data_IF_504006434869
#
_entry.id   IF_504006434869
#
_cell.length_a   1.000
_cell.length_b   1.000
_cell.length_c   1.000
_cell.angle_alpha   90.00
_cell.angle_beta   90.00
_cell.angle_gamma   90.00
#
_symmetry.space_group_name_H-M   'P 1'
#
loop_
_entity.id
_entity.type
_entity.pdbx_description
1 polymer ?
#
# COMPACT_ATOMS: atom_id res chain seq x y z
N UNK A 1 1.93 6.41 16.80
CA UNK A 1 1.09 7.06 16.75
C UNK A 1 1.45 7.64 15.00
N UNK A 2 2.76 8.01 14.69
CA UNK A 2 3.09 8.88 12.84
C UNK A 2 2.97 7.82 11.74
N UNK A 3 2.63 6.74 12.12
CA UNK A 3 2.49 5.59 11.76
C UNK A 3 0.76 5.73 11.14
N UNK A 4 0.22 5.30 11.86
CA UNK A 4 -1.12 5.57 11.36
C UNK A 4 -1.96 7.01 11.30
N UNK A 5 -0.81 8.05 11.21
CA UNK A 5 -1.03 9.46 10.45
C UNK A 5 -0.60 9.21 9.15
N UNK A 6 0.44 8.41 8.96
CA UNK A 6 0.61 8.65 7.47
C UNK A 6 -0.09 7.51 7.01
N UNK A 7 -0.60 6.77 7.33
CA UNK A 7 -1.79 5.90 6.45
C UNK A 7 -3.05 6.25 6.13
N UNK A 8 -3.26 7.57 7.19
CA UNK A 8 -4.51 8.23 6.97
C UNK A 8 -4.26 9.30 5.70
N UNK A 9 -3.14 10.14 5.32
CA UNK A 9 -2.55 10.83 4.73
C UNK A 9 -2.92 9.87 3.26
N UNK A 10 -2.25 8.38 2.79
CA UNK A 10 -2.25 7.87 2.33
C UNK A 10 -3.74 7.37 1.91
N UNK A 11 -4.80 7.16 2.80
CA UNK A 11 -6.20 7.12 2.72
C UNK A 11 -6.80 8.12 1.92
N UNK A 12 -6.60 9.31 2.75
CA UNK A 12 -6.66 10.58 1.57
C UNK A 12 -6.57 10.72 0.53
N UNK A 13 -5.46 10.48 0.28
CA UNK A 13 -4.53 10.88 -1.44
C UNK A 13 -3.90 9.44 -1.56
N UNK A 14 -4.74 8.39 -2.27
CA UNK A 14 -3.95 7.34 -2.73
C UNK A 14 -2.86 7.82 -3.88
N UNK A 15 -2.50 8.82 -4.26
CA UNK A 15 -1.62 9.61 -4.92
C UNK A 15 0.11 9.62 -4.71
N UNK A 16 -0.44 9.99 -2.74
CA UNK A 16 0.93 10.29 -2.13
C UNK A 16 1.98 8.65 -2.74
N UNK A 17 3.14 9.01 -2.37
CA UNK A 17 3.99 7.86 -3.43
C UNK A 17 4.04 6.84 -1.49
N UNK A 18 4.94 6.11 -1.90
CA UNK A 18 4.68 4.95 -0.88
C UNK A 18 5.42 5.20 0.13
N UNK A 19 4.67 4.63 1.49
CA UNK A 19 4.86 4.22 2.85
C UNK A 19 5.68 2.78 2.93
N UNK A 20 6.61 3.38 3.87
CA UNK A 20 8.13 2.52 3.93
C UNK A 20 8.25 2.27 5.86
N UNK A 21 7.86 1.47 5.74
CA UNK A 21 7.40 0.79 7.42
C UNK A 21 8.66 0.01 8.12
N UNK A 22 9.32 0.84 8.73
CA UNK A 22 10.64 0.08 8.90
C UNK A 22 10.80 -0.48 10.57
N UNK A 23 11.41 -1.14 11.18
CA UNK A 23 11.59 -1.61 12.23
C UNK A 23 11.89 -3.42 12.38
N UNK A 24 12.11 -3.41 13.44
CA UNK A 24 12.68 -4.93 13.96
C UNK A 24 11.46 -6.30 13.66
N UNK A 25 11.73 -7.53 13.03
CA UNK A 25 10.58 -8.46 13.45
C UNK A 25 9.73 -8.45 14.81
N UNK A 26 8.45 -8.65 14.13
CA UNK A 26 7.51 -8.76 15.41
C UNK A 26 7.33 -7.42 15.98
N UNK A 27 7.79 -6.18 15.02
CA UNK A 27 6.60 -5.13 15.66
C UNK A 27 5.59 -4.81 14.88
N UNK A 28 4.62 -5.59 14.22
CA UNK A 28 3.32 -5.90 13.65
C UNK A 28 3.47 -4.69 12.28
N UNK A 29 4.31 -4.27 12.00
CA UNK A 29 4.01 -4.29 10.45
C UNK A 29 2.92 -4.31 9.84
N UNK A 30 3.29 -5.54 9.12
CA UNK A 30 2.18 -6.82 8.36
C UNK A 30 1.06 -6.42 8.88
N UNK A 31 0.94 -6.53 10.35
CA UNK A 31 -0.56 -6.65 10.91
C UNK A 31 -1.12 -5.19 10.96
N UNK A 32 -0.27 -4.07 10.82
CA UNK A 32 -0.75 -2.83 10.91
C UNK A 32 -1.39 -2.74 9.09
N UNK A 33 -0.33 -3.12 8.36
CA UNK A 33 -0.86 -3.01 6.59
C UNK A 33 -1.72 -3.74 6.12
N UNK A 34 -2.16 -5.09 6.92
CA UNK A 34 -3.49 -5.44 7.00
C UNK A 34 -5.00 -4.49 7.49
N UNK A 35 -4.70 -4.52 8.45
CA UNK A 35 -5.86 -3.09 9.17
C UNK A 35 -5.86 -2.36 8.88
N UNK A 36 -5.31 -1.96 7.81
CA UNK A 36 -5.33 -0.61 6.71
C UNK A 36 -6.23 -0.52 5.89
N UNK A 37 -6.30 -1.62 5.04
CA UNK A 37 -7.04 -2.61 4.46
C UNK A 37 -8.46 -1.63 5.20
N UNK A 38 -9.21 -2.05 6.50
CA UNK A 38 -10.25 -2.12 6.97
C UNK A 38 -10.62 -0.98 7.17
N UNK A 39 -9.76 -0.10 6.89
CA UNK A 39 -10.51 1.57 7.26
C UNK A 39 -10.52 2.35 5.34
N UNK A 40 -10.26 1.84 4.17
CA UNK A 40 -9.90 1.95 2.94
C UNK A 40 -11.47 2.10 2.60
N UNK A 41 -12.56 3.06 1.90
CA UNK A 41 -13.41 3.13 1.14
C UNK A 41 -13.21 2.16 -0.12
N UNK A 42 -14.49 1.14 0.27
CA UNK A 42 -14.24 -0.05 -0.88
C UNK A 42 -14.76 0.59 -2.69
N UNK A 43 -13.83 -0.04 -3.56
CA UNK A 43 -14.33 0.65 -4.86
C UNK A 43 -15.65 0.25 -5.08
N UNK A 44 -16.47 1.03 -6.16
CA UNK A 44 -17.76 0.53 -6.23
C UNK A 44 -17.94 -0.50 -6.67
N UNK A 45 -17.31 -1.41 -7.75
CA UNK A 45 -17.51 -2.79 -7.61
C UNK A 45 -17.45 -3.78 -6.97
N UNK A 46 -16.57 -3.74 -5.83
CA UNK A 46 -16.17 -4.48 -4.69
C UNK A 46 -16.59 -4.26 -3.31
N UNK A 47 -17.01 -4.89 -2.34
CA UNK A 47 -17.43 -4.52 -0.92
C UNK A 47 -16.08 -4.71 0.05
N UNK A 48 -15.11 -4.58 -0.68
CA UNK A 48 -13.52 -4.18 0.28
C UNK A 48 -12.67 -3.76 -1.02
N UNK A 49 -11.55 -3.14 -0.55
CA UNK A 49 -10.49 -2.62 -1.13
C UNK A 49 -9.82 -4.16 -1.41
N UNK A 50 -9.28 -3.81 -2.71
CA UNK A 50 -7.94 -5.40 -2.67
C UNK A 50 -6.62 -4.63 -1.94
N UNK A 51 -6.20 -5.73 -0.89
CA UNK A 51 -5.49 -6.06 -0.38
C UNK A 51 -3.94 -7.18 -1.32
N UNK A 52 -2.58 -6.72 -2.21
CA UNK A 52 -2.33 -7.82 -2.66
C UNK A 52 -0.91 -7.62 -1.85
N UNK A 53 -0.55 -9.01 -1.54
CA UNK A 53 0.75 -8.89 -1.17
C UNK A 53 1.61 -9.33 -1.76
N UNK A 54 3.21 -8.99 -2.18
CA UNK A 54 3.72 -9.49 -2.80
C UNK A 54 4.86 -10.60 -2.58
N UNK A 55 4.96 -11.48 -2.36
CA UNK A 55 5.87 -12.79 -1.90
C UNK A 55 7.32 -12.35 -2.42
N UNK A 56 8.07 -12.91 -1.34
CA UNK A 56 9.69 -12.61 -1.38
C UNK A 56 9.90 -13.89 -3.16
N UNK A 57 10.90 -13.23 -3.60
CA UNK A 57 10.94 -14.41 -4.76
C UNK A 57 10.13 -13.95 -6.19
N UNK A 58 9.35 -13.53 -5.86
CA UNK A 58 7.98 -13.08 -6.95
C UNK A 58 8.73 -12.92 -8.06
N UNK A 59 8.67 -13.44 -9.34
CA UNK A 59 9.24 -12.98 -10.71
C UNK A 59 8.52 -11.63 -11.58
N UNK A 60 9.15 -11.55 -12.33
CA UNK A 60 8.66 -10.05 -13.19
C UNK A 60 7.43 -10.03 -13.51
N UNK A 61 7.49 -11.26 -14.54
CA UNK A 61 6.01 -11.83 -14.63
C UNK A 61 4.82 -11.80 -13.92
N UNK A 62 4.97 -12.98 -12.96
CA UNK A 62 3.91 -12.19 -11.73
C UNK A 62 3.79 -11.17 -11.68
N UNK A 63 4.48 -10.28 -11.00
CA UNK A 63 4.16 -8.77 -10.51
C UNK A 63 3.83 -7.88 -11.43
N UNK A 64 4.32 -7.81 -12.96
CA UNK A 64 4.14 -6.91 -13.64
C UNK A 64 3.14 -7.21 -14.25
N UNK A 65 2.70 -8.68 -14.63
CA UNK A 65 1.68 -8.92 -15.89
C UNK A 65 2.48 -9.37 -16.84
N UNK A 66 1.88 -10.67 -17.77
CA UNK A 66 2.90 -11.17 -19.17
C UNK A 66 1.75 -10.93 -20.06
N UNK A 67 2.01 -11.08 -21.35
CA UNK A 67 1.10 -10.98 -22.69
C UNK A 67 1.61 -12.81 -22.93
N UNK A 68 0.75 -13.32 -22.87
CA UNK A 68 0.84 -14.81 -23.32
C UNK A 68 0.41 -14.95 -25.00
N UNK A 69 1.82 -14.97 -25.37
CA UNK A 69 2.23 -15.00 -26.84
C UNK A 69 1.42 -16.31 -27.68
N UNK A 70 1.48 -17.50 -27.22
CA UNK A 70 0.62 -18.55 -27.69
C UNK A 70 -0.91 -18.63 -28.38
N UNK A 71 -1.44 -17.72 -27.27
CA UNK A 71 -3.06 -17.61 -27.02
C UNK A 71 -3.06 -17.30 -28.93
N UNK A 72 -2.29 -16.78 -29.34
CA UNK A 72 -2.43 -15.70 -30.49
C UNK A 72 -2.04 -17.03 -31.77
N UNK A 73 -1.38 -17.81 -31.23
CA UNK A 73 -1.31 -18.76 -32.61
C UNK A 73 -2.58 -19.73 -32.87
N UNK A 74 -3.40 -20.02 -31.33
CA UNK A 74 -4.37 -21.18 -31.03
C UNK A 74 -5.60 -20.26 -31.83
N UNK A 75 -5.67 -19.34 -31.20
CA UNK A 75 -7.35 -18.56 -31.01
C UNK A 75 -7.29 -17.14 -31.80
N UNK A 76 -6.04 -16.79 -32.48
CA UNK A 76 -5.73 -15.84 -33.08
C UNK A 76 -6.05 -14.45 -32.18
N UNK A 77 -5.80 -14.68 -30.52
CA UNK A 77 -6.24 -13.67 -30.12
C UNK A 77 -5.48 -13.56 -29.26
N UNK A 78 -3.81 -12.66 -28.55
CA UNK A 78 -3.74 -12.58 -27.55
C UNK A 78 -3.90 -12.24 -26.56
N UNK A 79 -3.67 -12.89 -24.78
CA UNK A 79 -5.01 -12.60 -24.07
C UNK A 79 -3.50 -12.11 -22.69
N UNK A 80 -3.16 -11.07 -22.20
CA UNK A 80 -2.43 -10.31 -20.98
C UNK A 80 -2.80 -11.19 -19.86
N UNK A 81 -1.77 -11.75 -19.15
CA UNK A 81 -2.53 -11.93 -17.68
C UNK A 81 -1.94 -11.12 -16.88
N UNK A 82 -3.04 -10.80 -15.98
CA UNK A 82 -3.57 -9.56 -14.72
C UNK A 82 -2.09 -10.27 -13.70
N UNK A 83 -1.41 -8.92 -13.58
CA UNK A 83 -0.28 -9.08 -12.55
C UNK A 83 -0.72 -8.71 -11.15
N UNK A 84 0.21 -8.83 -10.58
CA UNK A 84 -0.16 -8.18 -8.92
C UNK A 84 -0.10 -7.03 -8.68
N UNK A 85 -0.05 -5.98 -9.88
CA UNK A 85 0.30 -4.39 -9.27
C UNK A 85 -1.13 -4.38 -10.51
N UNK A 86 -1.55 -4.99 -10.86
CA UNK A 86 -3.20 -4.70 -11.40
C UNK A 86 -4.09 -4.72 -10.60
N UNK A 87 -4.07 -6.17 -9.70
CA UNK A 87 -4.62 -7.18 -8.97
C UNK A 87 -5.13 -6.05 -8.18
N UNK A 88 -3.97 -5.08 -7.73
CA UNK A 88 -4.01 -4.28 -6.25
C UNK A 88 -4.87 -2.76 -6.83
N UNK A 89 -4.84 -2.68 -7.84
CA UNK A 89 -5.40 -1.80 -8.62
C UNK A 89 -6.86 -1.14 -7.62
N UNK A 90 -7.27 -0.10 -7.23
CA UNK A 90 -7.92 0.49 -6.25
C UNK A 90 -8.22 0.00 -4.97
N UNK A 91 -6.66 -0.68 -4.34
CA UNK A 91 -6.59 -0.74 -2.94
C UNK A 91 -5.13 -0.89 -2.70
N UNK A 92 -4.63 -1.39 -1.62
CA UNK A 92 -3.24 -1.91 -1.20
C UNK A 92 -2.38 -2.89 -2.09
N UNK A 93 -0.68 -2.61 -2.41
CA UNK A 93 -0.23 -3.37 -2.68
C UNK A 93 0.94 -2.94 -1.23
N UNK A 94 0.88 -4.60 -0.95
CA UNK A 94 1.81 -4.54 0.51
C UNK A 94 3.42 -5.29 0.08
N UNK A 95 4.63 -4.92 0.28
CA UNK A 95 5.71 -5.36 0.14
C UNK A 95 6.62 -5.61 1.14
N UNK A 96 6.55 -6.82 1.83
CA UNK A 96 6.98 -7.44 3.03
C UNK A 96 8.52 -7.87 2.37
N UNK A 97 9.43 -6.95 3.59
CA UNK A 97 10.97 -7.00 3.58
C UNK A 97 11.57 -6.35 1.46
N UNK A 98 11.33 -5.39 1.65
CA UNK A 98 11.23 -4.53 0.52
C UNK A 98 12.60 -4.67 0.05
N UNK A 99 13.59 -4.41 0.97
CA UNK A 99 14.74 -4.08 0.62
C UNK A 99 15.45 -5.83 0.37
N UNK A 100 14.79 -7.15 0.70
CA UNK A 100 15.45 -8.07 -0.46
C UNK A 100 14.92 -8.31 -1.80
N UNK A 101 13.42 -7.55 -2.45
CA UNK A 101 13.25 -7.42 -3.63
C UNK A 101 14.60 -7.00 -4.74
N UNK A 102 14.71 -7.76 -5.61
CA UNK A 102 15.35 -6.83 -6.85
C UNK A 102 14.85 -5.56 -7.17
N UNK A 103 15.87 -4.93 -6.96
CA UNK A 103 15.89 -3.54 -7.10
C UNK A 103 15.16 -2.80 -8.28
N UNK A 104 15.14 -3.68 -9.59
CA UNK A 104 14.69 -3.06 -11.21
C UNK A 104 13.07 -3.48 -11.02
N UNK A 105 12.55 -4.60 -10.12
CA UNK A 105 11.24 -4.96 -9.86
C UNK A 105 10.48 -3.41 -8.17
N UNK A 106 11.45 -3.22 -7.78
CA UNK A 106 10.72 -2.18 -6.52
C UNK A 106 10.86 -0.94 -7.06
N UNK A 107 11.86 -0.56 -8.60
CA UNK A 107 11.66 0.91 -9.52
C UNK A 107 10.28 0.59 -10.08
N UNK A 108 10.35 -0.37 -10.79
CA UNK A 108 8.90 -0.81 -11.80
C UNK A 108 7.52 -0.78 -10.95
N UNK A 109 7.26 -0.75 -9.20
CA UNK A 109 6.43 -0.54 -8.50
C UNK A 109 5.89 0.95 -8.33
N UNK A 110 7.87 1.33 -7.86
CA UNK A 110 7.32 2.79 -7.82
C UNK A 110 6.89 3.59 -8.63
N UNK A 111 7.51 3.24 -10.07
CA UNK A 111 7.11 4.12 -11.20
C UNK A 111 5.29 4.03 -11.61
N UNK A 112 5.12 2.41 -11.01
CA UNK A 112 3.45 2.52 -11.70
C UNK A 112 2.76 3.21 -10.50
N UNK A 113 3.28 3.13 -9.42
CA UNK A 113 2.87 3.41 -8.22
C UNK A 113 2.79 5.04 -8.03
N UNK A 114 3.69 5.92 -8.73
CA UNK A 114 3.54 7.52 -9.07
C UNK A 114 2.99 7.72 -10.89
N UNK A 115 2.49 7.05 -11.83
CA UNK A 115 2.07 7.05 -13.18
C UNK A 115 0.39 6.77 -12.55
N UNK A 116 0.46 5.77 -11.93
CA UNK A 116 -1.07 5.34 -11.34
C UNK A 116 -1.16 4.09 -12.75
N UNK A 117 -0.59 4.05 -13.61
CA UNK A 117 -0.88 2.81 -14.72
C UNK A 117 0.69 2.37 -14.61
N UNK A 118 0.71 1.04 -15.62
CA UNK A 118 1.38 -0.36 -15.68
C UNK A 118 1.51 -0.55 -17.32
N UNK A 119 2.81 -0.75 -18.03
CA UNK A 119 2.78 -0.88 -19.36
C UNK A 119 3.51 -2.08 -19.17
N UNK A 120 2.78 -2.96 -20.31
CA UNK A 120 3.47 -4.32 -20.22
C UNK A 120 3.91 -4.56 -21.37
N UNK A 121 5.06 -4.80 -21.94
CA UNK A 121 5.22 -4.83 -23.44
C UNK A 121 5.96 -6.21 -23.52
N UNK A 122 6.05 -7.40 -24.28
CA UNK A 122 6.57 -8.27 -24.98
C UNK A 122 6.12 -8.62 -26.39
N UNK A 123 7.25 -9.26 -27.20
CA UNK A 123 7.03 -9.55 -28.62
C UNK A 123 6.48 -8.53 -29.12
N UNK A 124 6.82 -7.16 -29.32
CA UNK A 124 6.24 -6.37 -29.93
C UNK A 124 5.11 -5.79 -29.73
N UNK A 125 4.19 -6.43 -28.71
CA UNK A 125 2.72 -6.09 -28.20
C UNK A 125 2.75 -5.24 -26.78
N UNK A 126 1.89 -4.46 -26.45
CA UNK A 126 1.84 -3.39 -25.63
C UNK A 126 0.71 -3.22 -25.25
N UNK A 127 0.29 -3.04 -23.65
CA UNK A 127 -0.64 -3.07 -23.23
C UNK A 127 -0.50 -1.90 -21.66
N UNK A 128 -1.44 -1.12 -21.79
CA UNK A 128 -1.29 -0.01 -20.60
C UNK A 128 -2.42 -1.01 -19.75
N UNK A 129 -1.95 -0.89 -18.18
CA UNK A 129 -2.94 -1.68 -17.17
C UNK A 129 -3.01 -0.29 -15.95
N UNK A 130 -4.49 -0.47 -15.44
CA UNK A 130 -4.58 0.88 -14.43
C UNK A 130 -3.65 0.44 -13.49
N UNK A 131 -2.59 0.72 -12.43
CA UNK A 131 -2.23 0.14 -11.44
C UNK A 131 -2.15 1.24 -10.35
N UNK A 132 -3.48 2.08 -9.87
CA UNK A 132 -3.68 3.35 -8.59
C UNK A 132 -3.52 2.25 -7.59
N UNK A 133 -2.73 2.13 -6.75
CA UNK A 133 -3.26 1.67 -5.48
C UNK A 133 -2.05 2.59 -4.40
N UNK A 134 -2.08 1.81 -2.93
CA UNK A 134 -1.52 2.75 -2.21
C UNK A 134 -0.31 1.30 -2.04
N UNK A 135 0.90 1.98 -1.96
CA UNK A 135 2.32 1.21 -1.81
C UNK A 135 2.53 1.29 -0.34
N UNK A 136 2.44 0.09 0.09
CA UNK A 136 3.17 0.26 1.59
C UNK A 136 4.18 -1.14 1.30
N UNK A 137 5.60 -0.40 2.02
CA UNK A 137 7.08 -1.63 1.79
C UNK A 137 6.94 -1.58 3.66
N UNK A 138 7.70 -3.04 3.98
CA UNK A 138 7.82 -2.94 4.77
C UNK A 138 9.57 -2.91 4.71
N UNK A 139 10.47 -3.20 5.96
CA UNK A 139 11.54 -3.39 5.85
C UNK A 139 12.36 -3.60 7.36
N UNK A 140 13.14 -4.88 7.79
CA UNK A 140 14.03 -4.57 8.88
C UNK A 140 15.41 -3.68 8.58
N UNK A 141 16.01 -2.65 9.15
CA UNK A 141 16.79 -2.22 8.98
C UNK A 141 18.30 -3.42 9.06
N UNK A 142 17.99 -3.60 10.22
CA UNK A 142 18.82 -4.90 10.37
C UNK A 142 19.47 -5.86 9.33
N UNK A 143 18.79 -6.00 8.29
CA UNK A 143 18.58 -7.21 7.80
C UNK A 143 19.27 -6.52 6.10
N UNK A 144 19.61 -5.59 6.17
CA UNK A 144 20.07 -4.63 5.21
C UNK A 144 19.27 -3.09 4.49
N UNK A 145 19.97 -2.00 3.91
CA UNK A 145 19.43 -0.67 3.66
C UNK A 145 18.90 -0.90 1.86
N UNK A 146 17.58 -0.54 2.29
CA UNK A 146 17.64 -0.06 0.74
C UNK A 146 18.22 1.01 0.49
N UNK A 147 18.64 1.14 -0.88
CA UNK A 147 19.32 1.60 -2.18
C UNK A 147 18.52 3.15 -1.68
N UNK A 148 19.82 4.62 -1.78
CA UNK A 148 18.98 5.38 -1.02
C UNK A 148 18.20 6.06 -2.43
N UNK A 149 18.72 5.80 -3.96
CA UNK A 149 17.63 5.85 -4.72
C UNK A 149 16.27 5.71 -4.77
N UNK A 150 15.78 4.51 -4.24
CA UNK A 150 14.65 3.44 -4.01
C UNK A 150 13.96 4.37 -2.51
N UNK A 151 14.99 4.52 -1.54
CA UNK A 151 14.27 5.01 -0.66
C UNK A 151 13.54 6.49 -0.95
N UNK A 152 14.15 7.44 -1.36
CA UNK A 152 13.81 8.77 -1.92
C UNK A 152 12.80 8.79 -2.15
N UNK A 153 12.25 7.93 -3.45
CA UNK A 153 11.11 7.20 -4.23
C UNK A 153 9.95 7.38 -2.83
N UNK A 154 10.12 6.65 -1.68
CA UNK A 154 8.93 6.56 -0.82
C UNK A 154 8.71 8.02 -0.09
N UNK A 155 7.26 8.28 -0.24
CA UNK A 155 6.74 9.51 0.09
C UNK A 155 7.17 9.57 1.85
N UNK A 156 6.88 8.54 2.62
CA UNK A 156 7.10 7.91 3.90
C UNK A 156 7.86 7.51 4.56
N UNK A 157 9.11 7.90 5.05
CA UNK A 157 9.77 6.41 5.86
C UNK A 157 9.35 6.81 7.66
N UNK A 158 8.64 5.68 7.98
CA UNK A 158 8.53 5.91 9.26
C UNK A 158 9.41 4.49 10.03
N UNK A 159 10.06 4.49 11.33
CA UNK A 159 10.63 4.03 12.35
C UNK A 159 9.18 3.07 13.05
N UNK A 160 9.16 2.06 12.83
CA UNK A 160 8.30 1.91 13.96
C UNK A 160 9.11 1.42 15.03
N UNK A 161 8.92 1.99 16.35
CA UNK A 161 9.77 1.30 17.57
C UNK A 161 9.05 0.50 18.35
N UNK A 162 9.19 -0.49 19.28
CA UNK A 162 8.65 -1.23 19.80
C UNK A 162 8.94 -0.95 21.66
N UNK A 163 9.19 -0.12 22.26
CA UNK A 163 9.65 0.61 22.81
C UNK A 163 8.26 1.09 23.58
N UNK A 164 6.89 0.20 24.00
CA UNK A 164 5.80 0.29 24.58
C UNK A 164 5.78 0.53 26.10
N UNK A 165 5.23 1.35 27.02
CA UNK A 165 4.84 1.62 28.60
C UNK A 165 4.40 0.20 28.67
N UNK A 166 4.52 -0.03 29.76
CA UNK A 166 3.49 -0.87 30.89
C UNK A 166 2.04 -1.22 30.63
N UNK A 167 1.71 -0.12 30.29
CA UNK A 167 0.06 0.55 30.12
C UNK A 167 -0.30 0.54 28.92
N UNK A 168 0.64 0.72 28.17
CA UNK A 168 0.35 -0.14 26.42
C UNK A 168 0.95 -1.01 26.14
N UNK A 169 1.50 -1.53 26.84
CA UNK A 169 2.05 -3.16 26.70
C UNK A 169 -0.03 -4.46 27.60
N UNK A 170 0.08 -4.10 28.73
CA UNK A 170 -1.15 -3.96 28.94
C UNK A 170 -2.14 -4.13 28.25
N UNK A 171 -2.64 -2.95 27.62
CA UNK A 171 -3.95 -2.58 26.82
C UNK A 171 -3.56 -3.18 25.68
N UNK A 172 -2.66 -3.48 24.69
CA UNK A 172 -2.01 -4.65 23.69
C UNK A 172 -2.54 -6.21 24.18
N UNK A 173 -1.98 -6.62 25.30
CA UNK A 173 -2.86 -7.78 25.90
C UNK A 173 -4.25 -8.05 25.73
N UNK A 174 -5.27 -6.94 26.36
CA UNK A 174 -6.49 -6.64 26.90
C UNK A 174 -7.05 -6.58 25.46
N UNK A 175 -6.47 -5.98 24.88
CA UNK A 175 -7.40 -5.95 23.21
C UNK A 175 -7.29 -7.50 22.67
N UNK A 176 -6.65 -7.90 22.55
CA UNK A 176 -5.74 -9.43 21.71
C UNK A 176 -6.57 -10.58 22.72
N UNK A 177 -7.01 -10.52 23.74
CA UNK A 177 -7.17 -11.26 24.32
C UNK A 177 -9.21 -11.03 24.53
N UNK A 178 -9.63 -9.84 24.42
CA UNK A 178 -11.17 -9.32 24.02
C UNK A 178 -11.33 -9.80 22.86
N UNK A 179 -10.34 -10.07 21.47
CA UNK A 179 -10.52 -10.30 20.41
C UNK A 179 -10.57 -11.95 20.42
N UNK A 180 -9.44 -12.67 20.84
CA UNK A 180 -9.65 -13.88 21.00
C UNK A 180 -10.51 -14.82 21.68
N UNK A 181 -11.35 -13.92 22.44
CA UNK A 181 -12.25 -14.60 23.62
C UNK A 181 -12.97 -14.51 22.82
N UNK A 182 -13.97 -13.27 22.04
CA UNK A 182 -15.29 -13.53 20.71
C UNK A 182 -14.74 -12.49 19.47
N UNK A 183 -14.58 -13.07 18.48
CA UNK A 183 -13.72 -12.25 17.62
C UNK A 183 -15.13 -11.89 16.51
N UNK A 184 -16.00 -12.19 17.00
CA UNK A 184 -17.50 -11.91 15.99
C UNK A 184 -17.93 -10.47 16.75
N UNK A 185 -18.19 -10.65 17.73
CA UNK A 185 -18.71 -9.81 18.33
C UNK A 185 -17.54 -8.43 18.68
N UNK A 186 -16.37 -8.76 18.65
CA UNK A 186 -15.05 -7.63 18.77
C UNK A 186 -15.15 -6.45 17.50
N UNK A 187 -15.45 -7.13 16.20
CA UNK A 187 -15.22 -7.19 15.03
C UNK A 187 -16.65 -5.97 14.69
N UNK A 188 -18.08 -6.65 15.46
CA UNK A 188 -19.20 -6.15 14.96
C UNK A 188 -18.92 -4.82 15.98
N UNK A 189 -18.33 -4.30 17.07
CA UNK A 189 -18.32 -3.42 18.05
C UNK A 189 -17.73 -2.20 17.16
N UNK A 190 -16.69 -2.79 16.28
CA UNK A 190 -16.00 -1.91 15.93
C UNK A 190 -16.25 -1.50 14.43
N UNK A 191 -17.36 -2.11 13.45
CA UNK A 191 -17.75 -1.68 12.42
C UNK A 191 -18.26 -0.13 12.43
N UNK A 192 -19.49 -0.20 13.49
CA UNK A 192 -19.80 1.16 13.32
C UNK A 192 -18.80 2.64 13.43
N UNK A 193 -17.93 1.96 13.91
CA UNK A 193 -16.49 3.34 14.11
C UNK A 193 -15.61 3.29 12.39
N UNK A 194 -15.67 2.19 11.68
CA UNK A 194 -14.80 1.97 10.25
C UNK A 194 -15.73 2.59 9.87
N UNK A 195 -17.16 2.53 9.53
CA UNK A 195 -18.00 2.62 8.63
C UNK A 195 -18.07 4.37 9.05
N UNK A 196 -17.83 4.80 9.90
CA UNK A 196 -17.68 6.48 10.35
C UNK A 196 -16.40 6.84 9.71
N UNK A 197 -15.41 6.34 10.00
CA UNK A 197 -13.89 6.59 9.59
C UNK A 197 -13.61 6.30 7.85
N UNK A 198 -14.61 5.26 7.58
CA UNK A 198 -14.89 5.36 5.91
C UNK A 198 -15.01 6.84 5.39
N UNK A 199 -16.48 6.99 5.77
CA UNK A 199 -16.89 8.26 5.61
C UNK A 199 -16.55 9.14 5.56
N UNK A 200 -15.59 9.70 6.72
CA UNK A 200 -14.77 11.21 7.03
C UNK A 200 -13.92 10.63 6.00
N UNK A 201 -13.07 9.80 5.32
CA UNK A 201 -11.75 9.82 4.20
C UNK A 201 -12.15 10.21 2.92
N UNK A 202 -13.36 9.67 2.55
CA UNK A 202 -14.56 10.15 1.16
C UNK A 202 -15.04 11.40 1.34
N UNK A 203 -15.26 12.12 2.92
CA UNK A 203 -15.76 13.53 2.67
C UNK A 203 -14.28 14.66 2.58
N UNK A 204 -12.93 14.39 3.13
CA UNK A 204 -11.75 14.80 2.67
C UNK A 204 -11.57 14.45 1.79
N UNK A 205 -11.41 13.15 0.65
CA UNK A 205 -10.98 13.24 -0.81
C UNK A 205 -11.69 14.29 -1.56
N UNK A 206 -12.78 14.46 -1.52
CA UNK A 206 -13.58 15.29 -2.01
C UNK A 206 -13.58 16.59 -1.44
N UNK A 207 -12.97 16.92 -0.77
CA UNK A 207 -12.37 18.58 0.11
C UNK A 207 -11.51 18.29 -0.55
N UNK A 208 -10.66 17.65 -0.38
CA UNK A 208 -9.13 17.87 -0.88
C UNK A 208 -8.72 19.01 -2.44
N UNK A 209 -9.78 17.92 -3.43
CA UNK A 209 -9.80 18.90 -4.63
C UNK A 209 -9.92 20.94 -4.67
N UNK A 210 -10.99 21.21 -3.65
CA UNK A 210 -11.10 22.61 -3.40
C UNK A 210 -9.79 22.93 -2.40
N UNK A 211 -9.00 22.24 -2.05
CA UNK A 211 -8.12 23.12 -1.08
C UNK A 211 -6.97 23.57 -1.74
N UNK A 212 -6.44 25.28 -1.56
CA UNK A 212 -5.51 26.36 -2.35
C UNK A 212 -4.92 25.97 -1.45
N UNK A 213 -3.83 25.69 -1.60
CA UNK A 213 -2.50 26.38 -1.18
C UNK A 213 -2.01 27.94 -1.17
N UNK A 214 -1.83 28.52 -0.12
CA UNK A 214 -1.09 29.85 0.00
C UNK A 214 0.20 30.12 -0.85
N UNK A 215 0.40 31.07 -1.25
CA UNK A 215 1.43 31.24 -1.32
C UNK A 215 3.03 31.65 -0.64
N UNK A 216 2.17 32.08 0.36
CA UNK A 216 3.35 32.03 1.83
C UNK A 216 3.81 30.48 2.25
N UNK A 217 2.76 29.88 2.06
CA UNK A 217 3.02 28.42 2.25
C UNK A 217 3.85 27.17 1.11
N UNK A 218 3.73 27.68 0.35
CA UNK A 218 4.40 27.21 -1.23
C UNK A 218 6.05 28.15 -1.04
N UNK A 219 5.71 29.11 -0.68
CA UNK A 219 7.35 29.97 -0.72
C UNK A 219 8.38 29.45 0.59
N UNK A 220 7.23 29.10 1.58
CA UNK A 220 7.39 28.38 3.01
C UNK A 220 8.61 27.16 2.13
N UNK A 221 8.00 26.09 2.08
CA UNK A 221 8.61 25.01 1.38
C UNK A 221 9.43 25.28 0.38
N UNK A 222 9.46 25.86 -0.80
CA UNK A 222 10.43 25.96 -1.74
C UNK A 222 11.60 26.77 -0.42
N UNK A 223 11.83 27.10 0.33
CA UNK A 223 12.87 27.50 1.26
C UNK A 223 13.40 26.34 2.01
N UNK A 224 13.04 25.46 2.23
CA UNK A 224 13.64 23.88 2.61
C UNK A 224 14.09 23.08 2.21
#
# INVERSE_FOLDING_TARGET
ELAKRSLLFHAVDPRLGGLLLMGHRGCAKSTLARAFREILPAPIYSEMSPFVEVPLGTSEDRLLGSIDASSLLENGKWSAQSGLIEQANGGVLYIDEVNLLPDHLVDSILDSAASGQHRIERDGLSQTVNARYILIGSMNPEEGDLRPQLTDRFMHGILIHDDFSVEERREIVRVRMDFDDDPQNFLAEQQTKLEQLRSQILGVRQELKNVDISENLRTEVAQK
#
